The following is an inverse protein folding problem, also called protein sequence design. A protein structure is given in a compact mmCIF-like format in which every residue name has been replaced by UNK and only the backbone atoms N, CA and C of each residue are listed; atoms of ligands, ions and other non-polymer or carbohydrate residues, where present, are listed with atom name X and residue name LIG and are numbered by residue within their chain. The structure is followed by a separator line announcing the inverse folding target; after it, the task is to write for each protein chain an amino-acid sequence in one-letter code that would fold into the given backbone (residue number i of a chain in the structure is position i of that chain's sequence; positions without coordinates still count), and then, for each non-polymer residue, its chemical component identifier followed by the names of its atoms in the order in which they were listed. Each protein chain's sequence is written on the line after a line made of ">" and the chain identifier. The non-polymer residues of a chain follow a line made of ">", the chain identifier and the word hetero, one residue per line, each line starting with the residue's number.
data_IF_009515869165
#
_entry.id   IF_009515869165
#
_cell.length_a   1.000
_cell.length_b   1.000
_cell.length_c   1.000
_cell.angle_alpha   90.00
_cell.angle_beta   90.00
_cell.angle_gamma   90.00
#
_symmetry.space_group_name_H-M   'P 1'
#
loop_
_entity.id
_entity.type
_entity.pdbx_description
1 polymer ?
#
# COMPACT_ATOMS: atom_id res chain seq x y z
N UNK A 1 -2.80 3.71 15.29
CA UNK A 1 -3.22 2.52 13.82
C UNK A 1 -2.44 2.01 13.35
N UNK A 2 -2.13 0.45 12.73
CA UNK A 2 -1.09 0.22 12.10
C UNK A 2 -1.47 -0.82 10.62
N UNK A 3 -1.03 -0.25 9.56
CA UNK A 3 -1.49 -1.34 8.50
C UNK A 3 -0.62 -2.34 8.24
N UNK A 4 -1.28 -3.68 8.03
CA UNK A 4 -0.43 -4.98 7.66
C UNK A 4 -0.48 -5.09 6.04
N UNK A 5 0.88 -5.28 4.99
CA UNK A 5 0.92 -5.49 4.06
C UNK A 5 1.25 -6.88 3.72
N UNK A 6 1.25 -7.43 3.46
CA UNK A 6 1.55 -9.07 2.67
C UNK A 6 2.56 -8.70 1.30
N UNK A 7 3.91 -9.00 1.26
CA UNK A 7 5.05 -8.86 0.34
C UNK A 7 5.65 -10.02 0.54
N UNK A 8 5.93 -10.64 -0.65
CA UNK A 8 7.29 -11.61 -1.37
C UNK A 8 9.00 -10.69 -1.35
N UNK A 9 8.72 -9.37 -1.70
CA UNK A 9 10.15 -8.43 -2.09
C UNK A 9 9.82 -7.16 -0.89
N UNK A 10 10.25 -8.10 0.07
CA UNK A 10 10.33 -7.00 1.33
C UNK A 10 11.70 -5.90 1.08
N UNK A 11 12.86 -6.05 0.29
CA UNK A 11 13.40 -5.42 -0.05
C UNK A 11 13.37 -4.14 -0.64
N UNK A 12 12.44 -4.15 -1.26
CA UNK A 12 11.49 -2.87 -2.47
C UNK A 12 11.00 -2.12 -1.33
N UNK A 13 10.59 -2.25 -0.27
CA UNK A 13 10.01 -1.71 0.66
C UNK A 13 10.56 -0.05 0.99
N UNK A 14 11.50 -0.13 0.40
CA UNK A 14 12.33 1.34 0.86
C UNK A 14 12.30 2.41 -0.29
N UNK A 15 11.63 1.82 -1.64
CA UNK A 15 11.02 2.40 -2.86
C UNK A 15 9.31 2.81 -3.03
N UNK A 16 8.80 1.94 -1.72
CA UNK A 16 7.54 2.39 -1.39
C UNK A 16 6.98 3.66 -1.31
N UNK A 17 5.98 4.25 -2.23
CA UNK A 17 5.18 5.72 -2.41
C UNK A 17 4.01 5.91 -2.02
N UNK A 18 3.27 4.69 -1.76
CA UNK A 18 1.83 4.47 -1.15
C UNK A 18 1.52 3.24 -0.68
N UNK A 19 0.17 3.22 -0.30
CA UNK A 19 -0.42 1.79 0.51
C UNK A 19 -1.58 1.59 -0.35
N UNK A 20 -2.26 0.72 -1.14
CA UNK A 20 -3.00 0.66 -1.89
C UNK A 20 -4.14 -0.30 -1.30
N UNK A 21 -5.30 -0.02 -0.93
CA UNK A 21 -6.22 -0.88 0.26
C UNK A 21 -7.48 -0.27 -1.11
N UNK A 22 -8.65 -1.61 -1.51
CA UNK A 22 -10.11 -1.53 -2.13
C UNK A 22 -11.09 -0.70 -1.03
N UNK A 23 -11.49 0.29 -2.12
CA UNK A 23 -12.43 1.48 -1.13
C UNK A 23 -13.50 1.07 -0.26
N UNK A 24 -13.95 -0.23 -0.87
CA UNK A 24 -14.70 -1.15 0.04
C UNK A 24 -14.80 -1.52 1.04
N UNK A 25 -13.30 -1.52 1.02
CA UNK A 25 -12.74 -2.78 2.15
C UNK A 25 -12.77 -2.08 3.69
N UNK A 26 -13.75 -2.39 4.65
CA UNK A 26 -14.12 -2.17 5.69
C UNK A 26 -12.99 -1.74 6.73
N UNK A 27 -12.45 -2.91 6.62
CA UNK A 27 -10.88 -2.85 7.32
C UNK A 27 -10.31 -1.79 7.11
N UNK A 28 -9.76 -1.09 5.90
CA UNK A 28 -8.58 -0.15 5.86
C UNK A 28 -9.68 1.20 4.96
N UNK A 29 -10.80 1.23 5.02
CA UNK A 29 -11.41 2.47 4.21
C UNK A 29 -11.21 3.93 5.09
N UNK A 30 -11.19 3.71 6.80
CA UNK A 30 -11.21 4.77 7.63
C UNK A 30 -9.35 5.24 7.59
N UNK A 31 -8.64 4.47 7.10
CA UNK A 31 -7.58 4.73 6.22
C UNK A 31 -7.13 5.51 5.54
N UNK A 32 -7.51 5.60 4.28
CA UNK A 32 -8.06 6.19 3.12
C UNK A 32 -7.68 7.45 3.33
N UNK A 33 -6.91 8.08 2.42
CA UNK A 33 -6.05 9.76 2.65
C UNK A 33 -5.32 9.94 3.72
N UNK A 34 -5.24 8.91 4.97
CA UNK A 34 -4.00 9.26 5.95
C UNK A 34 -3.04 8.94 5.05
N UNK A 35 -2.03 9.42 5.83
CA UNK A 35 -0.49 9.33 5.75
C UNK A 35 0.21 8.17 7.16
N UNK A 36 0.92 7.30 6.55
CA UNK A 36 1.54 6.41 7.33
C UNK A 36 3.00 6.52 7.03
N UNK A 37 3.73 5.73 8.65
CA UNK A 37 5.11 6.01 8.76
C UNK A 37 5.69 4.71 7.55
N UNK A 38 6.71 4.84 7.05
CA UNK A 38 7.27 3.53 6.00
C UNK A 38 8.18 3.00 6.95
N UNK A 39 8.33 1.67 7.12
CA UNK A 39 9.21 1.19 8.16
C UNK A 39 10.90 1.31 7.91
N UNK A 40 11.61 1.40 8.61
CA UNK A 40 12.57 1.74 9.04
C UNK A 40 13.69 3.26 8.11
N UNK A 41 12.38 4.09 7.93
CA UNK A 41 12.69 5.55 7.54
C UNK A 41 11.90 6.48 8.15
N UNK A 42 12.30 7.95 7.62
CA UNK A 42 11.75 9.11 8.38
C UNK A 42 10.42 9.77 7.21
N UNK A 43 10.31 8.67 6.36
CA UNK A 43 9.31 9.06 5.75
C UNK A 43 8.36 8.42 5.89
N UNK A 44 6.72 9.17 5.46
CA UNK A 44 5.50 9.40 5.29
C UNK A 44 5.05 9.11 3.82
N UNK A 45 3.96 8.05 3.59
CA UNK A 45 3.30 7.57 2.04
C UNK A 45 1.81 7.46 2.68
N UNK A 46 1.41 7.96 1.61
CA UNK A 46 -0.11 8.34 1.64
C UNK A 46 -0.91 6.35 1.61
N UNK A 47 -2.34 6.42 2.57
CA UNK A 47 -2.67 4.91 1.50
C UNK A 47 -4.15 5.87 0.89
N UNK A 48 -4.18 4.63 0.06
CA UNK A 48 -5.11 5.70 -1.40
C UNK A 48 -5.91 4.11 -1.74
N UNK A 49 -7.13 4.74 -2.19
CA UNK A 49 -7.96 3.71 -2.87
C UNK A 49 -7.69 3.54 -4.14
N UNK A 50 -8.05 2.19 -4.72
CA UNK A 50 -7.78 1.33 -5.85
C UNK A 50 -8.51 -0.03 -6.07
N UNK A 51 -9.45 0.16 -7.14
CA UNK A 51 -10.51 -0.89 -7.12
C UNK A 51 -9.82 -1.76 -7.95
N UNK A 52 -8.47 -2.08 -8.05
CA UNK A 52 -7.78 -3.01 -8.58
C UNK A 52 -6.75 -3.92 -7.72
N UNK A 53 -7.22 -3.30 -6.36
CA UNK A 53 -6.64 -4.24 -5.07
C UNK A 53 -8.14 -5.52 -4.71
N UNK A 54 -7.71 -6.77 -4.63
CA UNK A 54 -8.16 -7.65 -4.09
C UNK A 54 -8.06 -7.60 -3.04
N UNK A 55 -9.45 -7.34 -1.72
CA UNK A 55 -9.38 -7.59 -0.61
C UNK A 55 -8.96 -9.00 -0.01
N UNK A 56 -9.08 -9.49 -1.00
CA UNK A 56 -9.15 -11.46 -0.61
C UNK A 56 -7.30 -11.85 -0.89
N UNK A 57 -6.94 -11.05 -1.46
CA UNK A 57 -6.00 -11.40 -1.81
C UNK A 57 -4.40 -10.71 -0.41
N UNK A 58 -3.94 -11.56 0.04
CA UNK A 58 -2.99 -11.92 1.41
C UNK A 58 -3.73 -10.81 2.48
N UNK A 59 -3.39 -9.38 2.55
CA UNK A 59 -3.65 -8.50 3.71
C UNK A 59 -5.28 -7.86 2.97
N UNK A 60 -4.97 -8.17 1.79
CA UNK A 60 -5.82 -6.53 1.00
C UNK A 60 -5.54 -5.40 0.94
N UNK A 61 -4.13 -5.28 1.56
CA UNK A 61 -3.42 -4.12 1.59
C UNK A 61 -2.32 -4.24 0.65
N UNK A 62 -1.69 -3.42 -0.32
CA UNK A 62 -0.52 -3.50 -1.08
C UNK A 62 0.38 -2.59 -1.14
N UNK A 63 1.65 -2.77 -1.41
CA UNK A 63 2.86 -1.75 -1.15
C UNK A 63 2.53 -1.00 -2.58
N UNK A 64 2.57 -0.35 -3.05
CA UNK A 64 2.95 0.73 -4.61
C UNK A 64 4.38 0.96 -3.99
N UNK A 65 5.22 0.45 -5.37
CA UNK A 65 6.66 0.20 -5.68
C UNK A 65 6.73 0.49 -7.39
N UNK A 66 6.71 2.02 -7.91
CA UNK A 66 6.13 2.28 -9.63
C UNK A 66 7.90 1.73 -10.06
N UNK A 67 8.95 1.99 -9.44
CA UNK A 67 10.19 1.88 -10.29
C UNK A 67 10.73 0.23 -10.14
N UNK A 68 9.97 -0.66 -9.62
CA UNK A 68 10.40 -2.09 -9.38
C UNK A 68 8.78 -2.65 -9.50
N UNK A 69 7.61 -2.52 -10.07
CA UNK A 69 6.67 -3.08 -10.60
C UNK A 69 6.14 -2.49 -11.41
N UNK A 70 5.89 -3.17 -12.88
CA UNK A 70 5.20 -2.47 -13.81
C UNK A 70 3.27 -2.42 -13.33
N UNK A 71 2.67 -3.20 -12.92
CA UNK A 71 1.03 -2.39 -12.21
C UNK A 71 1.25 -1.58 -11.61
N UNK A 72 1.94 -1.79 -10.81
CA UNK A 72 2.77 -0.16 -9.88
C UNK A 72 2.94 1.13 -10.31
N UNK A 73 3.64 0.77 -11.24
CA UNK A 73 3.88 2.44 -12.21
C UNK A 73 2.53 2.62 -12.70
N UNK A 74 1.41 1.74 -12.65
CA UNK A 74 0.38 2.49 -13.68
C UNK A 74 -0.63 2.97 -12.25
N UNK A 75 -0.29 2.63 -11.16
CA UNK A 75 -1.26 3.23 -9.99
C UNK A 75 0.00 4.18 -9.49
N UNK A 76 1.45 4.93 -9.61
CA UNK A 76 1.80 5.44 -8.98
C UNK A 76 1.30 6.82 -9.33
#
# INVERSE_FOLDING_TARGET
>A
ETIVVATTRAETMLGDTAVAVHPDDERYRHLVGKQIKLPLTDRTIPVVADHHVDPEFGTGAVKVTPAHDPNDFEIG
#
